data_IF_330324507270
#
_entry.id   IF_330324507270
#
_cell.length_a   1.000
_cell.length_b   1.000
_cell.length_c   1.000
_cell.angle_alpha   90.00
_cell.angle_beta   90.00
_cell.angle_gamma   90.00
#
_symmetry.space_group_name_H-M   'P 1'
#
loop_
_entity.id
_entity.type
_entity.pdbx_description
1 polymer ?
#
# COMPACT_ATOMS: atom_id res chain seq x y z
N UNK A 1 29.08 15.60 -5.81
CA UNK A 1 29.37 14.78 -4.91
C UNK A 1 27.95 15.00 -4.49
N UNK A 2 27.06 13.84 -4.90
CA UNK A 2 25.50 13.63 -3.77
C UNK A 2 25.37 12.67 -2.69
N UNK A 3 24.92 14.01 -1.63
CA UNK A 3 24.58 13.96 -0.75
C UNK A 3 23.42 13.39 -0.10
N UNK A 4 22.80 12.42 0.64
CA UNK A 4 21.38 12.13 0.98
C UNK A 4 21.68 11.44 2.38
N UNK A 5 20.04 11.23 2.98
CA UNK A 5 19.96 10.36 3.63
C UNK A 5 19.42 8.99 3.33
N UNK A 6 19.25 7.87 4.72
CA UNK A 6 19.44 7.26 4.26
C UNK A 6 17.61 6.48 4.38
N UNK A 7 17.01 6.26 3.61
CA UNK A 7 15.94 5.29 3.87
C UNK A 7 15.68 4.27 4.76
N UNK A 8 14.49 4.25 5.69
CA UNK A 8 14.87 2.33 6.15
C UNK A 8 13.58 1.60 5.75
N UNK A 9 13.60 1.21 5.19
CA UNK A 9 12.34 -0.17 5.00
C UNK A 9 12.27 -1.20 6.28
N UNK A 10 10.85 -1.61 6.37
CA UNK A 10 10.64 -2.13 7.23
C UNK A 10 8.84 -2.90 7.11
N UNK A 11 9.14 -4.09 7.19
CA UNK A 11 7.88 -4.71 7.14
C UNK A 11 6.19 -4.24 7.64
N UNK A 12 5.79 -4.40 7.11
CA UNK A 12 4.17 -4.18 6.83
C UNK A 12 3.70 -4.39 8.37
N UNK A 13 2.52 -3.14 8.61
CA UNK A 13 1.95 -3.73 10.07
C UNK A 13 0.40 -3.06 9.76
N UNK A 14 -0.52 -3.29 10.60
CA UNK A 14 -2.17 -3.46 10.38
C UNK A 14 -2.25 -1.76 10.51
N UNK A 15 -1.66 -1.22 11.01
CA UNK A 15 -2.01 0.77 10.69
C UNK A 15 -1.98 1.30 9.57
N UNK A 16 -0.69 0.54 8.65
CA UNK A 16 -0.38 1.16 7.08
C UNK A 16 -1.61 0.92 6.24
N UNK A 17 -2.57 0.02 6.41
CA UNK A 17 -3.72 -0.36 5.66
C UNK A 17 -4.37 0.68 5.31
N UNK A 18 -4.14 1.90 5.68
CA UNK A 18 -5.41 3.08 5.33
C UNK A 18 -4.65 3.83 4.25
N UNK A 19 -2.75 3.51 4.53
CA UNK A 19 -2.11 4.85 4.27
C UNK A 19 -2.14 4.16 2.51
N UNK A 20 -2.06 2.73 2.61
CA UNK A 20 -1.92 1.87 1.72
C UNK A 20 -3.16 1.56 0.37
N UNK A 21 -4.18 1.39 1.39
CA UNK A 21 -5.37 1.61 0.25
C UNK A 21 -5.55 2.93 -0.26
N UNK A 22 -5.09 4.17 0.32
CA UNK A 22 -5.20 5.53 -0.11
C UNK A 22 -4.33 5.29 -1.71
N UNK A 23 -2.93 5.23 -0.96
CA UNK A 23 -2.03 5.34 -2.61
C UNK A 23 -2.85 4.23 -3.94
N UNK A 24 -2.99 2.79 -3.47
CA UNK A 24 -3.88 2.03 -3.96
C UNK A 24 -4.84 2.69 -4.96
N UNK A 25 -5.78 3.23 -4.65
CA UNK A 25 -7.06 4.18 -4.72
C UNK A 25 -6.79 5.17 -5.94
N UNK A 26 -5.39 5.82 -5.46
CA UNK A 26 -4.96 7.22 -6.41
C UNK A 26 -4.60 6.60 -7.90
N UNK A 27 -5.73 7.37 -8.69
CA UNK A 27 -5.40 7.57 -9.80
C UNK A 27 -4.35 7.52 -10.86
N UNK A 28 -3.26 8.63 -10.02
CA UNK A 28 -2.53 9.43 -10.49
C UNK A 28 -0.97 7.84 -10.65
N UNK A 29 -1.16 7.63 -9.07
CA UNK A 29 -0.49 6.38 -8.71
C UNK A 29 -0.16 5.08 -9.73
N UNK A 30 -1.82 4.55 -9.94
CA UNK A 30 -2.23 3.59 -10.77
C UNK A 30 -1.81 3.64 -11.90
N UNK A 31 -1.90 4.91 -12.64
CA UNK A 31 -1.61 5.37 -13.85
C UNK A 31 0.38 5.11 -14.05
N UNK A 32 1.23 5.90 -13.06
CA UNK A 32 2.12 5.70 -13.14
C UNK A 32 2.94 4.37 -13.22
N UNK A 33 2.09 3.22 -12.42
CA UNK A 33 2.38 1.64 -12.22
C UNK A 33 1.62 0.88 -13.03
N UNK A 34 1.05 1.97 -14.41
CA UNK A 34 0.12 0.98 -15.10
C UNK A 34 -0.50 0.21 -14.87
N UNK A 35 -1.43 -0.05 -13.60
CA UNK A 35 -2.34 -0.84 -12.56
C UNK A 35 -3.62 -0.03 -13.15
N UNK A 36 -4.35 -1.11 -12.78
CA UNK A 36 -6.09 -1.00 -12.86
C UNK A 36 -6.80 -0.07 -11.49
N UNK A 37 -7.49 0.46 -11.41
CA UNK A 37 -8.01 0.97 -10.01
C UNK A 37 -8.68 -0.14 -9.59
N UNK A 38 -8.62 0.25 -8.14
CA UNK A 38 -9.38 -1.21 -7.59
C UNK A 38 -10.65 -0.70 -7.33
N UNK A 39 -12.01 -1.78 -7.60
CA UNK A 39 -13.14 -1.44 -7.14
C UNK A 39 -13.65 -2.40 -5.60
N UNK A 40 -12.75 -2.70 -5.06
CA UNK A 40 -12.74 -3.07 -3.56
C UNK A 40 -13.02 -2.13 -2.40
N UNK A 41 -13.88 -1.97 -1.34
CA UNK A 41 -14.08 -1.31 -0.40
C UNK A 41 -12.70 -1.74 0.50
N UNK A 42 -12.83 -0.25 1.11
CA UNK A 42 -11.30 -0.50 2.32
C UNK A 42 -11.85 -1.56 3.34
N UNK A 43 -13.14 -1.73 3.90
CA UNK A 43 -13.52 -2.77 4.58
C UNK A 43 -12.86 -4.26 3.80
N UNK A 44 -12.85 -4.49 2.75
CA UNK A 44 -12.98 -5.51 1.82
C UNK A 44 -11.25 -5.97 1.32
N UNK A 45 -10.57 -4.90 1.57
CA UNK A 45 -9.11 -4.34 1.63
C UNK A 45 -8.36 -4.63 2.39
N UNK A 46 -9.26 -4.36 3.99
CA UNK A 46 -8.59 -4.74 5.08
C UNK A 46 -8.56 -6.17 5.97
N UNK A 47 -9.91 -6.62 5.44
CA UNK A 47 -10.06 -8.52 5.34
C UNK A 47 -8.73 -9.02 5.20
N UNK A 48 -8.55 -8.29 3.69
CA UNK A 48 -7.33 -9.75 2.79
C UNK A 48 -5.95 -9.09 3.95
N UNK A 49 -6.24 -7.83 3.92
CA UNK A 49 -4.83 -7.04 4.22
C UNK A 49 -4.38 -7.72 5.88
N UNK A 50 -5.12 -8.06 6.73
CA UNK A 50 -4.88 -8.54 7.84
C UNK A 50 -4.93 -10.34 7.62
N UNK A 51 -5.41 -10.72 6.58
CA UNK A 51 -4.83 -12.24 6.56
C UNK A 51 -3.84 -12.32 5.62
N UNK A 52 -3.31 -11.51 4.90
CA UNK A 52 -1.75 -11.75 4.61
C UNK A 52 -1.01 -11.29 5.68
N UNK A 53 -0.91 -10.39 6.21
CA UNK A 53 -0.31 -9.99 7.79
C UNK A 53 0.12 -11.57 8.61
N UNK A 54 -1.37 -12.24 8.75
CA UNK A 54 -1.38 -12.82 9.92
C UNK A 54 -0.90 -14.63 9.16
N UNK A 55 -0.93 -14.80 8.12
CA UNK A 55 -0.36 -15.69 6.92
C UNK A 55 0.74 -15.27 5.64
N UNK A 56 1.78 -15.37 6.26
CA UNK A 56 2.98 -14.86 5.32
C UNK A 56 2.95 -15.44 4.84
#
# INVERSE_FOLDING_TARGET
MISGDKVKLREKRLADAADDYAWLTDAELAALDAAPLPTTTFPQYLAAYTSDLRYP
#
